data_IF_377388271945
#
_entry.id   IF_377388271945
#
_cell.length_a   1.000
_cell.length_b   1.000
_cell.length_c   1.000
_cell.angle_alpha   90.00
_cell.angle_beta   90.00
_cell.angle_gamma   90.00
#
_symmetry.space_group_name_H-M   'P 1'
#
loop_
_entity.id
_entity.type
_entity.pdbx_description
1 polymer ?
#
# COMPACT_ATOMS: atom_id res chain seq x y z
N UNK A 1 27.46 7.66 7.81
CA UNK A 1 28.66 6.23 8.02
C UNK A 1 29.49 6.15 8.61
N UNK A 2 30.57 6.92 7.88
CA UNK A 2 32.06 7.02 8.35
C UNK A 2 32.38 7.76 9.97
N UNK A 3 31.40 8.63 10.29
CA UNK A 3 31.12 9.21 11.36
C UNK A 3 30.93 8.24 12.58
N UNK A 4 29.83 6.88 12.40
CA UNK A 4 29.28 5.93 13.10
C UNK A 4 30.44 5.37 13.69
N UNK A 5 31.12 5.25 12.13
CA UNK A 5 32.26 3.72 12.60
C UNK A 5 33.49 4.20 13.50
N UNK A 6 33.69 5.84 13.10
CA UNK A 6 34.75 6.47 14.02
C UNK A 6 34.38 6.71 16.06
N UNK A 7 32.82 6.58 16.19
CA UNK A 7 32.05 6.82 17.23
C UNK A 7 32.15 5.99 18.20
N UNK A 8 31.68 4.61 17.12
CA UNK A 8 30.88 3.16 17.76
C UNK A 8 31.61 2.26 17.88
N UNK A 9 32.20 1.13 18.46
CA UNK A 9 33.07 0.25 18.87
C UNK A 9 32.65 -1.03 17.48
N UNK A 10 33.71 -1.60 17.36
CA UNK A 10 32.97 -2.81 15.99
C UNK A 10 32.52 -3.37 16.55
N UNK A 11 32.25 -4.21 17.70
CA UNK A 11 31.15 -4.77 18.34
C UNK A 11 29.96 -4.51 18.53
N UNK A 12 29.43 -2.98 18.24
CA UNK A 12 28.41 -2.75 18.45
C UNK A 12 27.12 -2.87 17.26
N UNK A 13 26.20 -3.39 17.43
CA UNK A 13 25.03 -3.88 17.20
C UNK A 13 24.12 -2.92 16.18
N UNK A 14 24.04 -3.22 14.70
CA UNK A 14 23.34 -2.14 14.26
C UNK A 14 21.87 -3.27 13.84
N UNK A 15 21.14 -2.48 14.01
CA UNK A 15 19.63 -3.12 13.86
C UNK A 15 18.57 -1.92 12.37
N UNK A 16 18.87 -2.42 11.57
CA UNK A 16 18.17 -1.73 10.38
C UNK A 16 16.63 -1.27 10.63
N UNK A 17 16.08 -0.37 10.35
CA UNK A 17 14.55 -0.51 10.68
C UNK A 17 13.63 -0.82 9.47
N UNK A 18 14.11 -1.48 8.65
CA UNK A 18 13.86 -2.37 7.09
C UNK A 18 14.79 -3.32 7.30
N UNK A 19 14.22 -4.19 6.35
CA UNK A 19 14.90 -5.20 5.46
C UNK A 19 15.01 -5.49 4.27
N UNK A 20 15.27 -6.77 3.31
CA UNK A 20 15.32 -7.52 2.44
C UNK A 20 13.71 -7.08 1.94
N UNK A 21 13.55 -6.25 0.66
CA UNK A 21 11.46 -6.06 0.06
C UNK A 21 11.04 -5.00 0.26
N UNK A 22 11.87 -3.58 1.30
CA UNK A 22 11.38 -2.65 1.44
C UNK A 22 11.84 -1.68 0.24
N UNK A 23 11.09 -0.65 -0.67
CA UNK A 23 11.25 0.04 -1.61
C UNK A 23 11.87 1.40 -1.17
N UNK A 24 12.37 1.24 0.11
CA UNK A 24 13.39 2.26 0.81
C UNK A 24 14.90 2.05 0.29
N UNK A 25 14.90 0.39 0.04
CA UNK A 25 16.46 0.04 -0.47
C UNK A 25 16.65 0.63 -1.71
N UNK A 26 18.22 1.07 -1.77
CA UNK A 26 19.25 1.49 -3.23
C UNK A 26 19.98 0.40 -3.14
N UNK A 27 19.60 -0.65 -2.58
CA UNK A 27 20.55 -1.98 -3.03
C UNK A 27 20.29 -3.27 -2.41
N UNK A 28 21.09 -4.66 -2.80
CA UNK A 28 21.22 -5.64 -2.22
C UNK A 28 20.66 -6.05 -0.96
N UNK A 29 19.70 -6.17 -0.19
CA UNK A 29 19.33 -6.27 1.20
C UNK A 29 20.14 -7.79 1.66
N UNK A 30 20.87 -8.03 2.67
CA UNK A 30 21.52 -9.30 3.03
C UNK A 30 20.86 -10.06 3.25
N UNK A 31 19.48 -10.03 3.61
CA UNK A 31 19.11 -10.93 4.33
C UNK A 31 18.94 -10.67 6.14
N UNK A 32 19.92 -10.45 6.40
CA UNK A 32 20.25 -10.19 8.17
C UNK A 32 19.01 -9.66 8.87
N UNK A 33 18.85 -9.82 9.65
CA UNK A 33 17.41 -9.04 10.95
C UNK A 33 18.77 -8.40 11.02
N UNK A 34 20.22 -8.28 11.64
CA UNK A 34 20.72 -7.47 12.52
C UNK A 34 22.12 -7.91 12.17
N UNK A 35 23.12 -6.67 12.20
CA UNK A 35 24.76 -6.82 11.60
C UNK A 35 25.44 -6.49 12.89
N UNK A 36 26.65 -6.02 12.75
CA UNK A 36 27.82 -5.13 13.60
C UNK A 36 28.44 -3.67 12.70
N UNK A 37 28.90 -3.27 13.50
CA UNK A 37 29.82 -1.90 12.88
C UNK A 37 30.56 -2.51 12.31
N UNK A 38 31.58 -3.67 12.75
CA UNK A 38 32.89 -4.37 12.86
C UNK A 38 32.67 -5.12 11.20
N UNK A 39 31.38 -5.78 11.03
CA UNK A 39 31.12 -6.32 9.83
C UNK A 39 30.80 -5.44 8.71
N UNK A 40 30.01 -4.31 8.79
CA UNK A 40 29.56 -3.05 7.64
C UNK A 40 30.63 -2.69 7.06
N UNK A 41 31.78 -2.47 8.05
CA UNK A 41 32.98 -1.77 7.69
C UNK A 41 33.53 -3.01 6.71
N UNK A 42 33.22 -3.93 6.96
CA UNK A 42 34.24 -5.01 5.61
C UNK A 42 33.16 -4.96 3.98
N UNK A 43 32.15 -4.90 4.57
CA UNK A 43 31.26 -5.20 3.18
C UNK A 43 30.50 -3.94 2.54
N UNK A 44 30.24 -3.05 3.58
CA UNK A 44 29.22 -2.12 3.22
C UNK A 44 29.43 -0.97 2.10
N UNK A 45 29.16 -1.38 0.72
CA UNK A 45 29.20 -0.34 -0.07
C UNK A 45 29.94 1.10 0.36
N UNK A 46 28.99 1.58 1.03
CA UNK A 46 28.94 3.05 1.49
C UNK A 46 30.60 3.30 2.46
N UNK A 47 31.38 2.08 2.96
CA UNK A 47 31.99 2.18 3.47
C UNK A 47 33.50 1.76 2.83
N UNK A 48 33.30 0.90 2.20
CA UNK A 48 34.47 -0.18 0.84
C UNK A 48 34.45 0.69 -0.40
N UNK A 49 33.72 1.13 -1.02
CA UNK A 49 34.16 2.08 -2.30
C UNK A 49 35.14 3.50 -1.87
N UNK A 50 36.12 3.51 -2.49
CA UNK A 50 37.17 4.37 -2.64
C UNK A 50 36.97 5.83 -3.24
N UNK A 51 35.75 5.52 -3.93
CA UNK A 51 35.44 6.46 -5.01
C UNK A 51 34.15 7.42 -4.24
N UNK A 52 33.94 8.25 -3.86
CA UNK A 52 32.66 9.17 -3.90
C UNK A 52 31.88 9.49 -4.79
N UNK A 53 31.56 9.66 -5.92
CA UNK A 53 31.51 10.15 -7.15
C UNK A 53 30.80 8.48 -7.69
N UNK A 54 31.44 7.35 -7.57
CA UNK A 54 31.36 6.02 -8.20
C UNK A 54 30.06 5.71 -7.23
N UNK A 55 30.19 5.72 -5.94
CA UNK A 55 29.30 5.38 -5.32
C UNK A 55 27.90 5.89 -5.15
N UNK A 56 27.89 7.61 -5.46
CA UNK A 56 26.92 8.17 -5.39
C UNK A 56 26.38 7.53 -6.68
N UNK A 57 26.54 7.27 -7.61
CA UNK A 57 26.07 7.15 -9.36
C UNK A 57 25.69 5.53 -9.06
N UNK A 58 26.17 5.04 -8.35
CA UNK A 58 25.91 3.39 -8.47
C UNK A 58 24.31 3.56 -7.42
N UNK A 59 24.62 4.31 -6.25
CA UNK A 59 23.49 4.42 -5.76
C UNK A 59 22.31 5.04 -5.78
N UNK A 60 22.26 6.05 -7.03
CA UNK A 60 21.15 6.59 -7.74
C UNK A 60 20.65 5.73 -8.85
N UNK A 61 21.34 5.14 -9.05
CA UNK A 61 21.11 4.43 -10.65
C UNK A 61 20.40 2.57 -9.81
N UNK A 62 20.46 2.57 -9.04
CA UNK A 62 19.59 1.69 -7.85
C UNK A 62 18.23 1.75 -7.83
N UNK A 63 17.74 3.30 -7.82
CA UNK A 63 16.95 3.64 -7.18
C UNK A 63 15.41 3.21 -7.67
N UNK A 64 14.76 2.85 -7.93
CA UNK A 64 13.37 2.51 -8.54
C UNK A 64 12.10 3.12 -7.86
N UNK A 65 10.82 2.83 -8.91
CA UNK A 65 9.75 3.35 -8.24
C UNK A 65 9.48 3.13 -7.13
N UNK A 66 8.66 4.47 -6.54
CA UNK A 66 8.19 4.21 -4.86
C UNK A 66 6.78 4.12 -4.76
N UNK A 67 6.32 3.83 -4.15
CA UNK A 67 4.54 3.89 -3.32
C UNK A 67 4.32 5.61 -3.70
N UNK A 68 3.11 5.43 -4.53
CA UNK A 68 2.96 7.26 -4.20
C UNK A 68 2.61 7.78 -3.01
N UNK A 69 2.10 6.93 -1.87
CA UNK A 69 1.64 7.29 -0.82
C UNK A 69 3.27 8.33 -0.17
N UNK A 70 4.70 7.88 -1.11
CA UNK A 70 5.54 8.39 -0.42
C UNK A 70 5.66 9.89 -0.17
N UNK A 71 5.13 10.83 -1.61
CA UNK A 71 5.46 12.00 -1.27
C UNK A 71 4.28 13.08 -0.15
N UNK A 72 3.52 11.93 -0.08
CA UNK A 72 2.85 12.85 1.72
C UNK A 72 3.44 12.62 2.92
N UNK A 73 4.02 11.35 2.96
CA UNK A 73 4.67 11.14 4.30
C UNK A 73 6.18 12.04 4.79
N UNK A 74 6.72 12.42 3.97
CA UNK A 74 7.42 13.50 4.54
C UNK A 74 7.07 14.63 5.45
N UNK A 75 6.15 15.77 4.41
CA UNK A 75 5.27 16.53 5.34
C UNK A 75 4.44 15.98 6.78
N UNK A 76 3.51 15.13 6.39
CA UNK A 76 2.60 14.56 7.70
C UNK A 76 3.64 14.34 9.06
N UNK A 77 5.12 13.23 8.54
CA UNK A 77 5.58 12.73 9.82
C UNK A 77 6.65 13.79 9.84
N UNK A 78 6.72 15.05 9.45
CA UNK A 78 7.66 16.06 10.12
C UNK A 78 6.59 17.40 11.14
N UNK A 79 5.00 17.10 10.67
CA UNK A 79 3.96 17.66 11.24
C UNK A 79 4.08 17.22 12.46
N UNK A 80 4.53 15.73 13.03
CA UNK A 80 3.72 14.70 14.02
C UNK A 80 2.47 14.61 13.71
N UNK A 81 2.18 13.36 13.21
CA UNK A 81 1.04 13.04 13.25
C UNK A 81 0.39 12.71 14.53
N UNK A 82 -1.12 12.41 14.57
CA UNK A 82 -1.88 12.55 15.75
C UNK A 82 -2.18 10.85 15.97
N UNK A 83 -3.07 10.79 17.04
CA UNK A 83 -3.04 9.15 17.17
C UNK A 83 -3.78 8.54 16.33
N UNK A 84 -3.39 7.45 15.56
CA UNK A 84 -3.97 6.79 15.04
C UNK A 84 -5.65 6.40 15.25
N UNK A 85 -6.47 6.51 14.40
CA UNK A 85 -7.78 6.43 14.38
C UNK A 85 -8.14 4.90 13.47
N UNK A 86 -8.13 3.93 14.95
CA UNK A 86 -9.06 2.23 14.19
C UNK A 86 -9.55 1.67 14.07
N UNK A 87 -10.84 2.77 14.87
CA UNK A 87 -12.49 2.64 15.38
C UNK A 87 -12.93 2.23 13.73
N UNK A 88 -13.54 0.83 13.93
CA UNK A 88 -14.57 0.34 12.95
C UNK A 88 -15.47 0.82 12.65
N UNK A 89 -15.96 1.52 11.46
CA UNK A 89 -17.56 2.19 11.50
C UNK A 89 -18.75 0.79 11.04
N UNK A 90 -19.55 1.43 11.46
CA UNK A 90 -21.37 0.97 11.49
C UNK A 90 -20.77 0.48 9.47
N UNK A 91 -21.82 -1.16 9.00
CA UNK A 91 -21.92 -1.36 8.43
C UNK A 91 -22.60 -0.52 7.34
N UNK A 92 -22.73 -0.73 6.01
CA UNK A 92 -23.39 0.16 5.16
C UNK A 92 -24.52 -0.60 4.73
N UNK A 93 -25.70 -0.04 4.04
CA UNK A 93 -26.59 -0.81 3.29
C UNK A 93 -25.57 -0.84 1.75
N UNK A 94 -26.32 -1.56 1.04
CA UNK A 94 -26.26 -1.77 -0.87
C UNK A 94 -26.23 0.17 -1.24
N UNK A 95 -27.51 0.57 -1.20
CA UNK A 95 -27.62 2.12 -1.52
C UNK A 95 -26.55 2.88 -1.05
N UNK A 96 -26.21 3.16 0.18
CA UNK A 96 -24.78 4.27 0.46
C UNK A 96 -24.24 3.49 0.31
N UNK A 97 -23.55 2.39 -0.13
CA UNK A 97 -22.20 1.73 -1.02
C UNK A 97 -22.30 2.24 -2.17
N UNK A 98 -23.30 2.32 -3.20
CA UNK A 98 -23.60 2.58 -4.19
C UNK A 98 -23.43 4.44 -4.71
N UNK A 99 -24.13 5.00 -3.27
CA UNK A 99 -24.50 6.61 -3.61
C UNK A 99 -22.72 7.13 -3.26
N UNK A 100 -22.09 6.30 -2.57
CA UNK A 100 -20.59 7.09 -2.17
C UNK A 100 -19.41 6.78 -3.38
N UNK A 101 -19.92 5.71 -3.94
CA UNK A 101 -19.09 5.61 -5.44
C UNK A 101 -19.94 6.50 -6.43
N UNK A 102 -20.86 6.73 -6.11
CA UNK A 102 -21.24 7.98 -6.89
C UNK A 102 -20.55 9.30 -6.93
N UNK A 103 -20.98 9.25 -5.67
CA UNK A 103 -19.89 10.48 -4.80
C UNK A 103 -18.32 11.07 -5.12
N UNK A 104 -17.23 9.71 -5.84
CA UNK A 104 -16.34 9.23 -6.39
C UNK A 104 -15.33 8.89 -5.38
N UNK A 105 -15.83 8.55 -4.24
CA UNK A 105 -15.32 7.82 -3.08
C UNK A 105 -14.56 6.42 -4.06
N UNK A 106 -13.56 5.95 -3.61
CA UNK A 106 -13.09 5.07 -4.07
C UNK A 106 -13.17 3.82 -3.24
N UNK A 107 -14.08 2.71 -3.94
CA UNK A 107 -14.49 1.59 -3.56
C UNK A 107 -13.22 0.48 -3.31
N UNK A 108 -12.83 -0.24 -2.33
CA UNK A 108 -12.21 -1.68 -2.76
C UNK A 108 -12.78 -2.38 -1.96
N UNK A 109 -12.73 -3.78 -2.64
CA UNK A 109 -13.81 -5.03 -2.29
C UNK A 109 -12.45 -5.96 -1.82
N UNK A 110 -12.27 -6.54 -0.59
CA UNK A 110 -11.61 -7.25 -0.06
C UNK A 110 -11.42 -8.60 -0.04
N UNK A 111 -12.61 -9.19 -1.00
CA UNK A 111 -13.03 -10.55 -0.75
C UNK A 111 -11.52 -11.51 -2.02
N UNK A 112 -12.08 -12.56 -2.05
CA UNK A 112 -11.44 -13.28 -2.88
C UNK A 112 -11.90 -12.93 -4.06
N UNK A 113 -10.28 -12.83 -5.37
CA UNK A 113 -10.86 -12.74 -6.43
C UNK A 113 -11.65 -13.55 -7.61
N UNK A 114 -11.98 -14.52 -7.34
CA UNK A 114 -13.13 -15.27 -7.56
C UNK A 114 -14.88 -15.09 -7.25
N UNK A 115 -14.83 -14.34 -5.92
CA UNK A 115 -15.93 -14.02 -5.78
C UNK A 115 -16.35 -12.81 -6.00
N UNK A 116 -15.26 -11.64 -6.78
CA UNK A 116 -15.14 -10.31 -7.02
C UNK A 116 -15.40 -11.02 -9.01
N UNK A 117 -14.70 -11.50 -9.26
CA UNK A 117 -14.54 -11.26 -10.45
C UNK A 117 -16.64 -12.25 -11.21
N UNK A 118 -16.79 -12.75 -9.98
CA UNK A 118 -18.07 -13.64 -10.27
C UNK A 118 -19.57 -12.34 -9.95
N UNK A 119 -19.09 -11.80 -9.24
CA UNK A 119 -20.29 -10.35 -9.05
C UNK A 119 -19.48 -9.61 -8.28
N UNK A 120 -19.05 -8.31 -8.20
CA UNK A 120 -18.95 -7.02 -7.93
C UNK A 120 -19.82 -5.65 -8.34
N UNK A 121 -19.83 -5.10 -7.25
CA UNK A 121 -20.02 -3.43 -7.29
C UNK A 121 -18.97 -2.98 -9.11
N UNK A 122 -19.98 -2.64 -9.88
CA UNK A 122 -19.46 -1.61 -10.97
C UNK A 122 -18.81 -0.67 -10.73
N UNK A 123 -17.50 -0.47 -10.92
CA UNK A 123 -16.70 0.63 -10.60
C UNK A 123 -15.85 0.63 -9.15
N UNK A 124 -16.10 -0.49 -8.35
CA UNK A 124 -14.94 -0.62 -7.51
C UNK A 124 -13.88 -1.65 -7.89
N UNK A 125 -12.72 -1.20 -6.67
CA UNK A 125 -11.39 -2.10 -7.59
C UNK A 125 -11.39 -3.38 -6.32
N UNK A 126 -10.70 -4.39 -6.72
CA UNK A 126 -10.44 -5.76 -5.91
C UNK A 126 -9.27 -5.70 -5.79
N UNK A 127 -8.62 -5.90 -3.77
CA UNK A 127 -7.84 -6.15 -3.41
C UNK A 127 -7.84 -7.61 -2.74
N UNK A 128 -7.91 -8.41 -2.77
CA UNK A 128 -7.83 -9.48 -2.00
C UNK A 128 -7.32 -9.68 -0.55
N UNK A 129 -7.63 -9.57 0.51
CA UNK A 129 -7.24 -9.48 1.55
C UNK A 129 -6.29 -10.69 1.92
N UNK A 130 -7.01 -11.89 2.07
CA UNK A 130 -6.27 -13.25 2.42
C UNK A 130 -5.60 -13.37 3.75
N UNK A 131 -4.31 -13.05 3.23
CA UNK A 131 -2.85 -12.21 4.69
C UNK A 131 -2.30 -11.21 4.59
N UNK A 132 -3.19 -9.87 4.06
CA UNK A 132 -2.97 -8.83 4.18
C UNK A 132 -1.52 -8.14 3.48
N UNK A 133 -0.48 -9.99 3.11
CA UNK A 133 0.49 -9.06 2.96
C UNK A 133 0.82 -8.22 1.37
N UNK A 134 -0.61 -8.39 0.24
CA UNK A 134 -0.17 -7.63 -0.37
C UNK A 134 -1.00 -6.39 -0.36
N UNK A 135 -2.35 -6.67 0.00
CA UNK A 135 -2.96 -5.50 0.08
C UNK A 135 -2.89 -4.00 0.52
N UNK A 136 -1.62 -4.07 1.73
CA UNK A 136 -1.10 -2.60 1.84
C UNK A 136 -0.16 -2.01 0.48
N UNK A 137 0.30 -2.84 0.01
CA UNK A 137 1.63 -2.87 -1.06
C UNK A 137 0.96 -2.34 -1.93
N UNK A 138 -0.65 -2.90 -2.72
CA UNK A 138 -1.21 -2.55 -3.78
C UNK A 138 -1.79 -1.03 -3.68
N UNK A 139 -2.08 -0.83 -2.04
CA UNK A 139 -2.99 0.36 -1.34
C UNK A 139 -2.43 1.08 -1.72
N UNK A 140 -0.85 1.19 -1.24
CA UNK A 140 0.36 2.42 -1.10
C UNK A 140 0.96 2.92 -2.74
N UNK A 141 0.84 2.23 -3.89
CA UNK A 141 0.78 2.04 -4.91
C UNK A 141 0.03 2.91 -6.09
N UNK A 142 -1.04 2.33 -5.40
CA UNK A 142 -2.15 2.75 -6.47
C UNK A 142 -3.42 3.83 -5.90
N UNK A 143 -3.38 3.90 -4.66
CA UNK A 143 -4.86 4.60 -3.69
C UNK A 143 -4.52 6.46 -4.58
N UNK A 144 -5.38 6.64 -4.73
CA UNK A 144 -5.48 8.09 -4.93
C UNK A 144 -5.92 8.93 -3.61
N UNK A 145 -4.62 10.09 -3.71
CA UNK A 145 -4.53 10.88 -2.20
C UNK A 145 -5.10 11.72 -1.83
N UNK A 146 -6.10 12.11 -3.08
CA UNK A 146 -7.50 13.14 -2.77
C UNK A 146 -8.95 12.31 -2.78
N UNK A 147 -8.78 10.96 -2.68
CA UNK A 147 -10.18 10.71 -2.31
C UNK A 147 -10.27 9.38 -0.91
N UNK A 148 -11.92 9.41 -0.57
CA UNK A 148 -11.83 8.98 0.35
C UNK A 148 -11.85 7.26 0.22
N UNK A 149 -11.42 6.48 1.30
CA UNK A 149 -11.56 4.99 1.05
C UNK A 149 -12.52 4.17 1.41
N UNK A 150 -13.70 3.60 0.66
CA UNK A 150 -14.41 2.58 1.38
C UNK A 150 -13.70 1.08 1.08
N UNK A 151 -13.78 0.13 2.21
CA UNK A 151 -13.71 -0.73 2.06
C UNK A 151 -15.04 -1.71 2.22
N UNK A 152 -14.78 -3.20 1.26
CA UNK A 152 -16.10 -3.94 1.06
C UNK A 152 -15.50 -5.47 1.67
N UNK A 153 -16.06 -6.25 2.48
CA UNK A 153 -15.71 -7.16 3.34
C UNK A 153 -15.91 -8.06 4.14
N UNK A 154 -15.15 -8.99 4.69
CA UNK A 154 -15.87 -9.23 5.85
C UNK A 154 -15.30 -8.71 7.09
N UNK A 155 -15.79 -8.97 8.21
CA UNK A 155 -15.88 -7.86 9.44
C UNK A 155 -13.88 -7.96 9.94
N UNK A 156 -13.56 -9.26 9.78
CA UNK A 156 -12.39 -9.04 10.41
C UNK A 156 -11.22 -9.05 9.58
N UNK A 157 -11.39 -9.22 7.91
CA UNK A 157 -10.66 -8.70 7.24
C UNK A 157 -10.41 -7.12 6.92
N UNK A 158 -11.84 -6.36 7.14
CA UNK A 158 -11.60 -5.26 7.08
C UNK A 158 -11.36 -4.53 8.27
N UNK A 159 -11.64 -4.87 9.12
CA UNK A 159 -10.68 -4.39 11.24
C UNK A 159 -8.92 -4.79 10.70
N UNK A 160 -8.54 -6.06 10.13
CA UNK A 160 -7.34 -6.30 9.76
C UNK A 160 -6.45 -5.16 8.68
N UNK A 161 -7.65 -4.65 8.17
CA UNK A 161 -7.37 -3.76 6.63
C UNK A 161 -6.76 -2.17 7.65
N UNK A 162 -7.70 -2.14 8.17
CA UNK A 162 -8.16 -0.56 8.69
C UNK A 162 -6.72 -0.66 9.41
N UNK A 163 -6.38 -1.70 10.58
CA UNK A 163 -4.89 -1.83 11.35
C UNK A 163 -4.00 -1.80 10.36
N UNK A 164 -3.57 -2.73 9.27
CA UNK A 164 -2.44 -2.21 8.16
C UNK A 164 -2.47 -1.41 7.65
N UNK A 165 -3.66 -0.51 7.21
CA UNK A 165 -3.48 0.80 6.35
C UNK A 165 -3.08 1.65 7.19
N UNK A 166 -3.42 2.04 8.24
CA UNK A 166 -2.90 3.35 9.28
C UNK A 166 -2.30 4.41 8.76
N UNK A 167 -1.06 3.88 8.57
CA UNK A 167 0.21 4.73 8.24
C UNK A 167 0.17 5.45 6.78
N UNK A 168 -0.77 4.71 6.18
CA UNK A 168 -1.19 5.13 4.75
C UNK A 168 -2.50 5.39 4.41
N UNK A 169 -3.40 5.25 5.25
CA UNK A 169 -5.06 5.63 5.29
C UNK A 169 -5.32 6.44 6.32
N UNK A 170 -4.43 7.06 7.50
CA UNK A 170 -4.85 8.10 8.52
C UNK A 170 -4.85 9.69 7.73
N UNK A 171 -5.98 10.17 8.19
CA UNK A 171 -6.16 11.08 8.04
C UNK A 171 -5.52 12.28 8.68
N UNK A 172 -4.53 12.05 9.78
CA UNK A 172 -3.54 12.94 10.89
C UNK A 172 -2.74 13.26 9.73
N UNK A 173 -2.40 12.15 8.33
CA UNK A 173 -1.48 12.45 7.01
C UNK A 173 -1.90 13.52 6.43
N UNK A 174 -2.97 13.82 6.05
CA UNK A 174 -3.92 15.02 5.38
C UNK A 174 -4.40 14.47 4.30
N UNK A 175 -4.62 13.20 4.14
CA UNK A 175 -6.00 12.35 3.60
C UNK A 175 -7.24 12.65 4.29
N UNK A 176 -8.12 13.15 2.94
CA UNK A 176 -9.75 12.80 3.42
C UNK A 176 -9.79 11.43 4.22
N UNK A 177 -10.40 11.17 5.48
CA UNK A 177 -10.95 10.05 6.65
C UNK A 177 -10.94 8.97 5.79
N UNK A 178 -10.80 8.01 6.25
CA UNK A 178 -11.39 6.51 5.79
C UNK A 178 -12.29 6.50 6.12
N UNK A 179 -13.14 6.12 5.48
CA UNK A 179 -14.69 5.50 5.86
C UNK A 179 -14.85 4.31 5.20
N UNK A 180 -15.03 3.47 6.13
CA UNK A 180 -14.94 1.74 5.90
C UNK A 180 -16.22 1.28 5.78
N UNK A 181 -16.93 0.49 5.07
CA UNK A 181 -18.09 -0.01 4.79
C UNK A 181 -18.01 -1.59 5.49
N UNK A 182 -18.91 -1.76 6.13
CA UNK A 182 -19.14 -3.42 5.75
C UNK A 182 -20.18 -3.96 4.63
N UNK A 183 -20.05 -5.23 4.22
CA UNK A 183 -20.99 -5.85 3.22
C UNK A 183 -21.29 -7.21 3.61
N UNK A 184 -21.78 -7.83 4.37
CA UNK A 184 -22.25 -9.47 4.49
C UNK A 184 -22.93 -9.78 3.18
N UNK A 185 -23.12 -8.70 2.40
CA UNK A 185 -23.97 -9.01 0.58
C UNK A 185 -23.73 -7.97 -0.02
N UNK A 186 -22.71 -7.44 -0.81
CA UNK A 186 -22.88 -7.16 -2.20
C UNK A 186 -23.58 -8.17 -2.74
N UNK A 187 -24.22 -8.67 -2.82
CA UNK A 187 -25.29 -9.04 -4.15
C UNK A 187 -25.85 -7.93 -4.82
N UNK A 188 -25.19 -7.77 -5.71
CA UNK A 188 -25.75 -6.67 -6.79
C UNK A 188 -27.58 -6.99 -7.15
N UNK A 189 -28.26 -6.14 -6.92
CA UNK A 189 -29.41 -5.91 -7.16
C UNK A 189 -29.03 -6.04 -8.81
N UNK A 190 -29.50 -7.51 -9.83
CA UNK A 190 -29.62 -6.97 -11.24
C UNK A 190 -30.73 -6.33 -11.93
N UNK A 191 -30.54 -5.42 -12.24
CA UNK A 191 -30.97 -4.59 -12.99
C UNK A 191 -30.19 -5.35 -14.32
N UNK A 192 -31.09 -6.51 -15.00
CA UNK A 192 -30.77 -7.01 -16.69
C UNK A 192 -30.70 -5.42 -17.26
N UNK A 193 -30.01 -5.13 -17.90
CA UNK A 193 -29.89 -4.27 -19.11
C UNK A 193 -29.31 -5.73 -20.52
N UNK A 194 -30.44 -6.28 -20.82
CA UNK A 194 -30.55 -7.28 -21.94
C UNK A 194 -29.23 -6.57 -23.23
N UNK A 195 -28.07 -7.46 -22.66
CA UNK A 195 -27.02 -7.55 -23.94
C UNK A 195 -27.82 -7.50 -25.26
N UNK A 196 -28.34 -6.86 -26.16
CA UNK A 196 -29.06 -6.90 -27.18
C UNK A 196 -27.33 -7.20 -28.10
N UNK A 197 -28.27 -8.38 -28.75
CA UNK A 197 -27.51 -9.36 -29.91
C UNK A 197 -27.42 -8.35 -31.07
N UNK A 198 -26.56 -7.82 -31.60
CA UNK A 198 -26.23 -7.11 -32.72
C UNK A 198 -25.84 -8.17 -33.67
N UNK A 199 -26.24 -8.60 -34.73
CA UNK A 199 -26.01 -9.82 -35.57
C UNK A 199 -24.39 -9.51 -36.59
N UNK A 200 -23.62 -10.34 -36.40
CA UNK A 200 -22.54 -10.58 -37.21
C UNK A 200 -22.97 -9.73 -38.82
N UNK A 201 -22.16 -9.23 -39.23
CA UNK A 201 -22.08 -8.81 -40.22
C UNK A 201 -20.51 -9.60 -40.95
N UNK A 202 -21.24 -10.38 -42.42
CA UNK A 202 -20.32 -11.15 -42.77
C UNK A 202 -18.82 -10.04 -43.89
N UNK A 203 -18.05 -10.42 -43.69
CA UNK A 203 -16.83 -9.71 -44.01
C UNK A 203 -16.59 -10.85 -45.51
N UNK A 204 -16.84 -9.87 -46.32
CA UNK A 204 -16.02 -10.13 -48.07
C UNK A 204 -14.41 -9.84 -48.13
N UNK A 205 -13.82 -10.79 -49.05
CA UNK A 205 -14.28 -10.53 -50.42
C UNK A 205 -14.74 -11.76 -50.85
#
# INVERSE_FOLDING_TARGET
>A
MRRLVEEATPDAGLYPTHGFGSFCSAGPASGADSSTVGEQIRSNHALTDQDEDHFVQELIDNLSAYPSYYAHMGPANTAGPGPAHLDVPQPLDAEELTARLAHGEWVVDLRNRIAFARDHLHGSASFEYSDGSSFTTFLGWVLPWDRQLTLVGERDDVENAIRGSGSIADPATGRPSLRVCFSAAARTSSTSTAFSTTPKRPACP
#
